data_IF_385703382900
#
_entry.id   IF_385703382900
#
_cell.length_a   1.000
_cell.length_b   1.000
_cell.length_c   1.000
_cell.angle_alpha   90.00
_cell.angle_beta   90.00
_cell.angle_gamma   90.00
#
_symmetry.space_group_name_H-M   'P 1'
#
loop_
_entity.id
_entity.type
_entity.pdbx_description
1 polymer ?
#
# COMPACT_ATOMS: atom_id res chain seq x y z
N UNK A 1 -7.61 -17.57 -13.30
CA UNK A 1 -7.34 -16.29 -12.64
C UNK A 1 -6.23 -15.80 -11.53
N UNK A 2 -5.59 -15.43 -11.75
CA UNK A 2 -4.32 -15.41 -10.75
C UNK A 2 -4.69 -14.31 -9.53
N UNK A 3 -4.99 -14.83 -8.53
CA UNK A 3 -5.35 -13.73 -7.21
C UNK A 3 -4.14 -12.95 -6.15
N UNK A 4 -3.75 -11.85 -6.86
CA UNK A 4 -2.94 -11.34 -6.10
C UNK A 4 -3.11 -10.53 -4.86
N UNK A 5 -4.13 -11.00 -4.13
CA UNK A 5 -4.64 -10.66 -2.53
C UNK A 5 -4.59 -12.19 -1.99
N UNK A 6 -4.26 -11.80 -0.64
CA UNK A 6 -5.36 -12.72 0.24
C UNK A 6 -6.41 -12.58 0.20
N UNK A 7 -7.16 -13.30 1.14
CA UNK A 7 -8.84 -13.40 0.91
C UNK A 7 -9.52 -12.62 1.60
N UNK A 8 -8.99 -12.24 3.02
CA UNK A 8 -8.91 -10.98 3.81
C UNK A 8 -8.85 -9.93 3.19
N UNK A 9 -7.76 -9.56 2.23
CA UNK A 9 -7.92 -7.79 2.04
C UNK A 9 -8.58 -8.34 0.74
N UNK A 10 -9.16 -8.51 0.06
CA UNK A 10 -9.90 -8.90 -1.41
C UNK A 10 -11.49 -8.75 -0.89
N UNK A 11 -11.92 -9.41 0.36
CA UNK A 11 -12.85 -9.20 1.16
C UNK A 11 -13.26 -7.64 1.84
N UNK A 12 -12.01 -7.17 2.39
CA UNK A 12 -12.06 -5.69 2.79
C UNK A 12 -12.25 -4.79 1.86
N UNK A 13 -11.16 -4.86 0.62
CA UNK A 13 -11.54 -3.85 -0.08
C UNK A 13 -13.12 -3.83 -1.03
N UNK A 14 -13.81 -5.22 -1.14
CA UNK A 14 -14.71 -5.21 -1.24
C UNK A 14 -15.98 -4.64 -0.66
N UNK A 15 -15.56 -4.90 0.90
CA UNK A 15 -16.62 -4.26 1.66
C UNK A 15 -16.58 -2.91 1.92
N UNK A 16 -15.44 -1.63 1.32
CA UNK A 16 -15.26 -0.63 1.20
C UNK A 16 -15.55 -0.13 -0.21
N UNK A 17 -16.20 -1.04 -1.11
CA UNK A 17 -16.90 -1.04 -2.49
C UNK A 17 -15.25 -0.76 -3.42
N UNK A 18 -14.18 -0.85 -3.15
CA UNK A 18 -13.04 -0.55 -3.68
C UNK A 18 -13.15 -1.38 -4.83
N UNK A 19 -12.77 -1.05 -6.21
CA UNK A 19 -12.52 -1.90 -7.50
C UNK A 19 -10.78 -2.36 -6.84
N UNK A 20 -11.51 -4.05 -7.28
CA UNK A 20 -9.80 -5.07 -6.99
C UNK A 20 -9.45 -4.84 -8.53
N UNK A 21 -9.48 -4.45 -9.57
CA UNK A 21 -8.72 -4.62 -10.75
C UNK A 21 -7.21 -3.77 -10.54
N UNK A 22 -6.69 -4.39 -10.69
CA UNK A 22 -4.89 -4.13 -10.19
C UNK A 22 -4.32 -3.69 -11.62
N UNK A 23 -3.49 -3.06 -11.45
CA UNK A 23 -2.39 -2.37 -12.92
C UNK A 23 -0.61 -3.02 -12.25
N UNK A 24 -0.41 -3.87 -13.23
CA UNK A 24 1.06 -4.64 -13.09
C UNK A 24 2.04 -3.30 -14.74
N UNK A 25 2.88 -2.49 -14.07
CA UNK A 25 3.03 -1.36 -15.03
C UNK A 25 4.61 -1.74 -15.67
N UNK A 26 5.51 -2.38 -16.46
CA UNK A 26 6.39 -2.64 -16.88
C UNK A 26 7.19 -1.96 -17.30
N UNK A 27 8.49 -0.91 -16.50
CA UNK A 27 9.87 -0.42 -17.18
C UNK A 27 11.14 -0.78 -17.69
N UNK A 28 11.02 -0.84 -19.06
CA UNK A 28 12.47 -1.31 -19.23
C UNK A 28 12.54 -2.77 -19.02
N UNK A 29 11.91 -3.21 -18.57
CA UNK A 29 11.91 -5.23 -18.02
C UNK A 29 11.31 -5.76 -19.17
N UNK A 30 11.64 -5.71 -20.23
CA UNK A 30 10.56 -6.20 -21.41
C UNK A 30 10.38 -8.04 -21.10
N UNK A 31 12.05 -8.62 -20.34
CA UNK A 31 11.87 -10.33 -20.25
C UNK A 31 10.44 -10.40 -18.85
N UNK A 32 10.43 -9.46 -18.15
CA UNK A 32 9.17 -9.61 -16.78
C UNK A 32 8.06 -9.39 -17.80
N UNK A 33 7.85 -8.31 -18.80
CA UNK A 33 6.33 -8.11 -19.28
C UNK A 33 6.04 -9.54 -20.03
N UNK A 34 6.76 -10.18 -20.31
CA UNK A 34 6.21 -11.30 -21.47
C UNK A 34 6.06 -12.16 -20.31
N UNK A 35 6.73 -12.43 -18.91
CA UNK A 35 6.30 -13.32 -18.42
C UNK A 35 5.02 -13.01 -17.64
N UNK A 36 4.86 -12.05 -17.24
CA UNK A 36 3.68 -11.55 -16.42
C UNK A 36 2.33 -11.35 -17.11
N UNK A 37 2.52 -11.46 -18.53
CA UNK A 37 1.47 -10.77 -19.95
C UNK A 37 0.88 -12.34 -19.70
N UNK A 38 1.88 -13.50 -19.98
CA UNK A 38 1.58 -15.11 -20.43
C UNK A 38 0.57 -15.58 -19.08
N UNK A 39 0.74 -15.03 -17.67
CA UNK A 39 -0.58 -15.14 -16.79
C UNK A 39 -1.40 -14.68 -16.37
N UNK A 40 -1.61 -13.24 -16.21
CA UNK A 40 -2.44 -12.38 -16.15
C UNK A 40 -2.56 -11.17 -17.45
N UNK A 41 -3.17 -11.57 -18.68
CA UNK A 41 -3.41 -10.81 -19.78
C UNK A 41 -4.59 -10.12 -19.32
N UNK A 42 -4.17 -8.96 -19.86
CA UNK A 42 -4.99 -7.07 -19.22
C UNK A 42 -4.68 -6.74 -18.34
N UNK A 43 -4.00 -6.78 -17.29
CA UNK A 43 -3.59 -6.38 -16.25
C UNK A 43 -2.06 -5.46 -16.65
N UNK A 44 -1.08 -5.97 -17.12
CA UNK A 44 0.20 -5.78 -17.72
C UNK A 44 0.08 -4.74 -18.48
N UNK A 45 0.78 -3.19 -18.70
CA UNK A 45 0.79 -2.33 -19.59
C UNK A 45 2.38 -2.23 -19.14
N UNK A 46 2.87 -1.83 -20.50
CA UNK A 46 4.13 -1.62 -20.79
C UNK A 46 4.64 0.11 -20.64
N UNK A 47 5.40 0.58 -20.17
CA UNK A 47 5.65 1.83 -19.70
C UNK A 47 6.84 1.56 -20.33
N UNK A 48 6.82 3.26 -21.28
CA UNK A 48 8.14 3.56 -22.24
C UNK A 48 8.88 4.51 -21.62
N UNK A 49 8.38 5.31 -20.67
CA UNK A 49 8.82 6.42 -19.41
C UNK A 49 8.91 6.31 -17.47
N UNK A 50 10.00 6.97 -17.33
CA UNK A 50 9.66 7.24 -15.85
C UNK A 50 8.26 8.48 -15.25
N UNK A 51 8.03 9.39 -16.29
CA UNK A 51 7.21 10.25 -15.87
C UNK A 51 5.65 9.10 -16.27
N UNK A 52 5.63 7.95 -17.44
CA UNK A 52 4.65 7.33 -17.35
C UNK A 52 4.43 6.48 -16.59
N UNK A 53 5.30 5.50 -15.69
CA UNK A 53 5.31 5.14 -14.75
C UNK A 53 4.70 5.98 -13.19
N UNK A 54 5.38 7.10 -13.05
CA UNK A 54 4.98 7.81 -11.61
C UNK A 54 3.34 8.33 -12.22
N UNK A 55 2.87 8.69 -13.09
CA UNK A 55 1.48 8.87 -13.71
C UNK A 55 0.69 7.19 -13.30
N UNK A 56 0.97 6.64 -13.70
CA UNK A 56 0.37 5.50 -13.73
C UNK A 56 0.03 4.81 -11.57
N UNK A 57 1.07 5.22 -11.42
CA UNK A 57 1.31 4.89 -9.95
C UNK A 57 0.43 6.13 -9.32
N UNK A 58 0.18 7.22 -9.35
CA UNK A 58 -0.67 8.43 -8.98
C UNK A 58 -2.36 8.19 -9.66
N UNK A 59 -2.62 7.47 -10.62
CA UNK A 59 -3.99 7.16 -11.21
C UNK A 59 -4.34 6.06 -10.80
N UNK A 60 -3.70 5.17 -10.62
CA UNK A 60 -3.87 3.58 -10.17
C UNK A 60 -4.26 4.09 -8.69
N UNK A 61 -5.19 3.41 -7.91
CA UNK A 61 -5.63 3.25 -6.78
C UNK A 61 -4.68 1.85 -6.32
N UNK A 62 -4.70 0.51 -7.16
CA UNK A 62 -4.36 -0.68 -6.91
C UNK A 62 -3.09 -0.99 -8.55
N UNK A 63 -1.63 -0.25 -8.12
CA UNK A 63 -0.45 -0.91 -8.90
C UNK A 63 0.78 -1.10 -8.08
N UNK A 64 1.24 -1.97 -9.20
CA UNK A 64 2.98 -2.40 -8.90
C UNK A 64 3.67 -2.06 -10.21
N UNK A 65 4.58 -1.59 -9.85
CA UNK A 65 5.58 -1.42 -10.90
C UNK A 65 7.00 -2.28 -11.13
N UNK A 66 7.08 -3.00 -11.91
CA UNK A 66 8.06 -3.66 -12.83
C UNK A 66 9.27 -3.02 -13.27
N UNK A 67 10.09 -2.70 -12.83
CA UNK A 67 11.35 -1.80 -13.70
C UNK A 67 12.67 -2.30 -13.83
N UNK A 68 13.19 -2.07 -14.59
CA UNK A 68 14.66 -2.54 -14.54
C UNK A 68 15.30 -1.60 -13.21
N UNK A 69 16.55 -2.01 -13.36
CA UNK A 69 17.07 -1.80 -11.84
C UNK A 69 17.96 -0.10 -12.26
N UNK A 70 18.39 -0.22 -13.21
CA UNK A 70 19.00 0.91 -13.74
C UNK A 70 18.02 2.35 -13.91
N UNK A 71 16.65 2.09 -13.81
CA UNK A 71 15.88 3.26 -13.81
C UNK A 71 14.94 3.07 -12.48
N UNK A 72 15.08 1.78 -11.50
CA UNK A 72 14.55 2.39 -10.07
C UNK A 72 14.99 3.37 -9.29
N UNK A 73 16.43 3.78 -9.47
CA UNK A 73 16.36 5.02 -8.53
C UNK A 73 15.51 6.20 -8.83
N UNK A 74 15.99 6.41 -11.17
CA UNK A 74 14.76 7.81 -10.97
C UNK A 74 13.49 7.56 -10.42
N UNK A 75 12.91 6.72 -10.64
CA UNK A 75 11.77 6.50 -10.22
C UNK A 75 11.37 6.55 -8.76
N UNK A 76 12.06 5.96 -8.03
CA UNK A 76 12.12 6.24 -6.47
C UNK A 76 12.12 7.77 -6.27
N UNK A 77 13.36 8.42 -6.76
CA UNK A 77 13.33 9.86 -6.81
C UNK A 77 12.35 10.89 -7.60
N UNK A 78 11.63 10.23 -8.26
CA UNK A 78 10.38 11.42 -9.28
C UNK A 78 8.94 10.61 -8.28
N UNK A 79 9.20 9.37 -7.47
CA UNK A 79 7.51 9.28 -6.93
C UNK A 79 7.92 9.96 -5.12
N UNK A 80 9.09 10.31 -5.21
CA UNK A 80 9.26 11.00 -3.72
C UNK A 80 9.12 9.91 -2.32
N UNK A 81 8.41 10.60 -1.71
CA UNK A 81 7.60 10.11 -0.28
C UNK A 81 6.60 8.71 -0.89
N UNK A 82 5.52 9.04 -1.85
CA UNK A 82 5.20 8.10 -2.53
C UNK A 82 5.77 6.47 -2.77
N UNK A 83 7.31 6.61 -2.95
CA UNK A 83 7.82 5.14 -3.17
C UNK A 83 7.68 4.12 -2.99
N UNK A 84 7.24 4.22 -1.10
CA UNK A 84 7.04 3.15 -0.35
C UNK A 84 5.59 2.92 -0.11
N UNK A 85 4.61 3.31 -1.02
CA UNK A 85 3.41 2.90 -0.84
C UNK A 85 3.60 2.35 -2.56
N UNK A 86 4.09 2.70 -3.70
CA UNK A 86 3.75 2.48 -4.66
C UNK A 86 4.24 0.88 -5.35
N UNK A 87 5.04 -0.28 -3.89
CA UNK A 87 5.58 -1.96 -4.25
C UNK A 87 6.26 -1.51 -5.78
N UNK A 88 7.35 -1.39 -5.93
CA UNK A 88 8.14 -1.34 -6.85
C UNK A 88 9.41 -2.45 -6.66
N UNK A 89 9.27 -3.06 -8.03
CA UNK A 89 10.08 -4.63 -8.15
C UNK A 89 11.40 -4.51 -9.27
N UNK A 90 12.63 -4.52 -8.69
CA UNK A 90 13.70 -4.09 -9.82
C UNK A 90 13.76 -5.31 -10.18
N UNK A 91 14.50 -5.65 -11.46
CA UNK A 91 15.15 -6.92 -12.44
C UNK A 91 16.59 -6.20 -12.43
N UNK A 92 17.05 -7.18 -12.00
CA UNK A 92 18.62 -6.78 -12.17
C UNK A 92 19.67 -7.76 -11.44
N UNK A 93 20.62 -7.55 -11.34
CA UNK A 93 21.78 -7.86 -10.49
C UNK A 93 21.79 -8.22 -8.99
N UNK A 94 21.23 -9.05 -7.85
CA UNK A 94 21.26 -9.63 -7.29
C UNK A 94 22.60 -8.72 -5.98
N UNK A 95 23.60 -8.75 -7.02
CA UNK A 95 24.76 -8.40 -6.11
C UNK A 95 24.56 -6.73 -6.21
N UNK A 96 23.82 -5.85 -6.48
CA UNK A 96 23.65 -4.44 -6.39
C UNK A 96 22.88 -3.82 -5.17
N UNK A 97 23.34 -2.88 -4.84
CA UNK A 97 22.65 -2.75 -3.64
C UNK A 97 21.06 -2.19 -3.96
N UNK A 98 19.99 -2.89 -3.41
CA UNK A 98 18.57 -2.46 -3.33
C UNK A 98 18.81 -0.98 -3.19
N UNK A 99 18.06 0.02 -4.20
CA UNK A 99 17.32 1.12 -4.08
C UNK A 99 16.33 1.87 -3.08
N UNK A 100 16.39 2.50 -1.87
CA UNK A 100 15.89 2.60 -0.67
C UNK A 100 14.14 2.84 -1.40
N UNK A 101 12.94 2.45 -1.11
CA UNK A 101 12.05 2.08 -1.83
C UNK A 101 11.67 1.36 -2.54
N UNK A 102 12.37 0.66 -3.13
CA UNK A 102 12.09 -0.39 -3.51
C UNK A 102 11.83 -1.48 -2.93
N UNK A 103 10.84 -2.53 -3.20
CA UNK A 103 10.53 -3.42 -2.66
C UNK A 103 11.27 -4.52 -2.67
N UNK A 104 11.75 -4.94 -3.99
CA UNK A 104 12.84 -5.84 -3.99
C UNK A 104 13.13 -6.56 -5.32
N UNK A 105 14.40 -7.17 -5.68
CA UNK A 105 15.27 -7.26 -6.75
C UNK A 105 15.04 -8.33 -6.95
N UNK A 106 14.76 -8.85 -8.13
CA UNK A 106 14.79 -10.42 -8.76
C UNK A 106 15.68 -10.37 -10.24
N UNK A 107 16.64 -11.26 -9.84
CA UNK A 107 17.66 -11.37 -11.17
C UNK A 107 16.36 -11.97 -12.39
N UNK A 108 15.70 -13.36 -11.99
CA UNK A 108 15.30 -13.73 -13.01
C UNK A 108 13.45 -13.55 -13.51
N UNK A 109 13.46 -13.32 -14.57
CA UNK A 109 11.95 -13.01 -14.99
C UNK A 109 10.96 -13.41 -14.76
N UNK A 110 11.04 -14.94 -14.20
CA UNK A 110 10.19 -15.78 -14.25
C UNK A 110 8.56 -15.89 -13.44
N UNK A 111 7.83 -16.46 -13.17
CA UNK A 111 6.80 -16.27 -12.86
C UNK A 111 7.07 -16.74 -11.29
N UNK A 112 7.30 -17.79 -11.14
CA UNK A 112 7.90 -17.81 -9.57
C UNK A 112 8.65 -16.91 -8.97
N UNK A 113 9.60 -16.09 -9.70
CA UNK A 113 10.30 -15.44 -8.28
C UNK A 113 9.30 -14.01 -8.69
N UNK A 114 8.87 -13.41 -9.60
CA UNK A 114 7.98 -11.87 -9.49
C UNK A 114 6.64 -12.12 -8.60
N UNK A 115 5.93 -13.04 -8.54
CA UNK A 115 4.51 -13.29 -7.75
C UNK A 115 4.90 -13.28 -6.64
N UNK A 116 5.87 -13.62 -5.97
CA UNK A 116 5.91 -13.54 -4.48
C UNK A 116 6.01 -11.65 -4.33
N UNK A 117 6.86 -10.97 -4.53
CA UNK A 117 7.50 -9.59 -4.32
C UNK A 117 5.88 -8.33 -5.56
N UNK A 118 5.38 -9.32 -6.18
CA UNK A 118 4.31 -8.41 -7.13
C UNK A 118 3.33 -8.73 -5.93
N UNK A 119 2.80 -9.44 -5.52
CA UNK A 119 1.74 -10.00 -4.67
C UNK A 119 1.63 -9.30 -3.29
N UNK A 120 3.22 -8.74 -2.43
CA UNK A 120 3.42 -8.42 -1.48
C UNK A 120 3.03 -6.95 -1.97
N UNK A 121 3.48 -5.96 -3.35
CA UNK A 121 3.63 -4.58 -3.94
C UNK A 121 1.82 -4.58 -3.87
N UNK A 122 0.88 -5.60 -4.63
CA UNK A 122 -0.33 -5.34 -4.34
C UNK A 122 -1.07 -4.99 -2.86
N UNK A 123 -0.66 -6.29 -2.01
CA UNK A 123 -1.53 -5.95 -0.45
C UNK A 123 -1.14 -4.95 0.06
N UNK A 124 0.42 -4.27 -0.24
CA UNK A 124 0.77 -2.96 0.20
C UNK A 124 -0.18 -1.74 0.04
N UNK A 125 -0.30 -2.05 -1.33
CA UNK A 125 -1.26 -0.93 -2.14
C UNK A 125 -2.38 -0.81 -1.63
N UNK A 126 -3.32 -1.81 -1.70
CA UNK A 126 -4.61 -2.54 -0.83
C UNK A 126 -4.06 -2.06 0.48
N UNK A 127 -3.25 -2.07 1.28
CA UNK A 127 -3.49 -1.79 2.68
C UNK A 127 -3.65 -0.19 2.83
N UNK A 128 -2.91 0.61 2.15
CA UNK A 128 -2.72 2.00 2.08
C UNK A 128 -3.90 2.36 1.36
N UNK A 129 -4.66 1.74 0.30
CA UNK A 129 -6.00 2.57 0.32
C UNK A 129 -7.15 2.00 1.28
N UNK A 130 -7.23 0.92 1.60
CA UNK A 130 -8.10 0.32 2.94
C UNK A 130 -7.79 1.65 3.82
N UNK A 131 -6.58 2.13 4.18
CA UNK A 131 -5.85 2.56 5.37
C UNK A 131 -6.89 4.42 5.04
N UNK A 132 -6.41 4.66 3.86
CA UNK A 132 -6.65 5.82 3.62
C UNK A 132 -8.30 6.40 3.21
N UNK A 133 -9.49 5.01 2.95
CA UNK A 133 -10.78 4.89 2.89
C UNK A 133 -11.36 4.74 4.24
N UNK A 134 -10.76 4.39 5.08
CA UNK A 134 -10.87 4.21 7.02
C UNK A 134 -10.43 5.36 7.13
N UNK A 135 -10.39 6.09 7.15
CA UNK A 135 -9.42 8.19 7.75
C UNK A 135 -10.67 8.47 7.18
N UNK A 136 -10.88 8.62 5.92
CA UNK A 136 -11.55 9.22 5.34
C UNK A 136 -13.35 9.14 6.20
N UNK A 137 -13.92 7.86 6.45
CA UNK A 137 -14.76 7.67 6.52
C UNK A 137 -15.25 9.00 8.24
N UNK A 138 -14.01 8.18 9.23
CA UNK A 138 -13.81 8.46 10.54
C UNK A 138 -13.92 10.23 10.38
N UNK A 139 -13.28 10.68 9.91
CA UNK A 139 -13.45 12.31 9.07
C UNK A 139 -14.81 12.70 8.69
N UNK A 140 -15.55 11.56 8.01
CA UNK A 140 -17.41 11.92 7.39
C UNK A 140 -18.00 11.20 9.10
N UNK A 141 -17.39 10.52 10.09
CA UNK A 141 -18.38 10.52 10.94
C UNK A 141 -17.89 11.42 12.18
N UNK A 142 -16.94 11.81 12.52
CA UNK A 142 -16.87 12.62 13.37
C UNK A 142 -17.18 14.26 12.80
N UNK A 143 -17.08 14.62 11.57
CA UNK A 143 -18.00 15.83 11.28
C UNK A 143 -19.35 15.86 11.37
N UNK A 144 -20.01 14.24 10.97
CA UNK A 144 -21.61 14.45 11.40
C UNK A 144 -21.99 14.28 12.86
N UNK A 145 -21.26 13.78 13.02
CA UNK A 145 -20.84 13.82 15.26
C UNK A 145 -21.09 15.28 15.44
N UNK A 146 -19.87 15.77 15.47
CA UNK A 146 -19.81 17.51 14.90
C UNK A 146 -21.13 17.89 15.06
N UNK A 147 -21.41 18.18 13.57
CA UNK A 147 -22.92 18.57 13.43
C UNK A 147 -24.29 18.33 14.10
N UNK A 148 -24.18 17.14 14.31
CA UNK A 148 -25.22 16.45 15.67
C UNK A 148 -25.39 17.17 16.96
N UNK A 149 -23.79 17.24 17.43
CA UNK A 149 -23.51 17.97 18.67
C UNK A 149 -23.78 19.46 18.51
N UNK A 150 -23.79 20.19 17.90
CA UNK A 150 -23.63 21.58 17.84
C UNK A 150 -21.79 22.00 17.77
N UNK A 151 -21.49 23.08 17.74
CA UNK A 151 -20.38 23.54 17.68
C UNK A 151 -19.10 23.51 18.88
N UNK A 152 -17.92 23.29 18.51
CA UNK A 152 -17.68 23.06 19.52
C UNK A 152 -17.01 24.36 20.33
N UNK A 153 -16.44 24.06 21.65
CA UNK A 153 -16.09 25.33 21.64
C UNK A 153 -14.63 25.72 21.13
N UNK A 154 -14.60 26.44 20.80
CA UNK A 154 -13.57 27.51 19.89
C UNK A 154 -12.10 27.20 20.29
N UNK A 155 -11.36 25.90 19.87
CA UNK A 155 -10.33 25.55 19.95
C UNK A 155 -9.32 24.32 19.10
N UNK A 156 -10.57 23.96 17.93
CA UNK A 156 -9.56 23.14 17.18
C UNK A 156 -9.74 23.84 15.72
N UNK A 157 -10.00 24.41 14.77
CA UNK A 157 -9.63 25.32 13.93
C UNK A 157 -7.90 25.05 13.52
N UNK A 158 -7.71 24.09 12.72
CA UNK A 158 -7.04 24.71 11.58
C UNK A 158 -6.84 23.96 10.11
N UNK A 159 -7.20 22.67 10.22
CA UNK A 159 -6.72 21.88 8.70
C UNK A 159 -8.22 20.97 8.22
N UNK A 160 -8.77 22.13 7.51
CA UNK A 160 -9.75 21.97 7.01
C UNK A 160 -9.95 22.30 5.63
N UNK A 161 -8.80 21.81 4.37
CA UNK A 161 -9.08 22.35 3.24
C UNK A 161 -8.70 21.21 2.12
N UNK A 162 -9.48 21.12 1.50
CA UNK A 162 -9.85 20.13 0.05
C UNK A 162 -9.46 18.43 0.00
N UNK A 163 -10.84 17.87 0.08
CA UNK A 163 -11.42 16.52 -0.72
C UNK A 163 -12.84 16.63 -0.96
N UNK A 164 -13.28 16.75 -2.19
CA UNK A 164 -14.22 16.02 -2.19
C UNK A 164 -14.50 14.50 -2.20
N UNK A 165 -15.68 13.73 -1.72
CA UNK A 165 -16.02 12.66 -1.42
C UNK A 165 -16.40 12.14 -2.83
N UNK A 166 -16.24 10.48 -3.09
CA UNK A 166 -17.16 10.20 -4.49
C UNK A 166 -18.48 10.24 -3.66
N UNK A 167 -19.58 9.78 -4.29
CA UNK A 167 -20.74 9.54 -4.11
C UNK A 167 -21.33 7.84 -3.42
N UNK A 168 -21.82 8.03 -2.20
CA UNK A 168 -21.66 6.65 -1.42
C UNK A 168 -23.52 5.73 -1.91
N UNK A 169 -23.16 4.61 -1.79
CA UNK A 169 -24.16 3.67 -1.73
C UNK A 169 -24.94 3.73 -0.43
N UNK A 170 -26.72 4.15 -0.11
CA UNK A 170 -26.68 4.02 0.70
C UNK A 170 -27.70 2.82 1.45
N UNK A 171 -26.84 2.20 2.73
CA UNK A 171 -26.93 1.13 2.94
C UNK A 171 -27.26 1.45 4.85
N UNK A 172 -28.16 0.54 5.61
CA UNK A 172 -28.25 0.91 7.08
C UNK A 172 -27.28 1.04 7.75
N UNK A 173 -26.52 1.44 8.65
CA UNK A 173 -25.99 1.89 9.65
C UNK A 173 -26.26 0.84 10.90
N UNK A 174 -25.11 -0.38 10.78
CA UNK A 174 -24.95 -1.41 11.92
C UNK A 174 -23.45 -1.32 12.63
N UNK A 175 -23.65 -1.02 13.73
CA UNK A 175 -21.88 -1.64 14.60
C UNK A 175 -21.23 -1.44 14.17
N UNK A 176 -20.00 -0.22 14.06
CA UNK A 176 -18.67 -0.57 13.78
C UNK A 176 -18.34 -0.89 14.98
N UNK A 177 -17.42 -2.15 15.54
CA UNK A 177 -16.89 -1.71 16.72
C UNK A 177 -15.52 -1.56 16.26
N UNK A 178 -15.10 -0.17 16.67
CA UNK A 178 -14.07 0.96 16.37
C UNK A 178 -12.88 0.29 17.32
N UNK A 179 -12.97 -0.22 18.16
CA UNK A 179 -11.82 -0.67 19.38
C UNK A 179 -11.18 -1.93 18.58
N UNK A 180 -12.49 -2.86 18.17
CA UNK A 180 -11.69 -4.16 17.85
C UNK A 180 -10.90 -4.14 15.90
N UNK A 181 -11.70 -2.65 15.38
CA UNK A 181 -10.43 -2.72 14.20
C UNK A 181 -9.73 -1.68 14.70
N UNK A 182 -9.69 -0.39 15.30
CA UNK A 182 -8.24 0.31 16.19
C UNK A 182 -7.14 -1.11 16.24
N UNK A 183 -7.62 -2.34 17.25
CA UNK A 183 -6.56 -2.85 17.66
C UNK A 183 -5.96 -3.80 16.21
N UNK A 184 -6.74 -4.21 15.43
CA UNK A 184 -6.41 -4.83 14.35
C UNK A 184 -5.38 -4.00 13.59
N UNK A 185 -5.74 -2.83 13.18
CA UNK A 185 -5.08 -1.62 12.61
C UNK A 185 -3.62 -1.62 13.45
N UNK A 186 -3.83 -1.25 14.28
CA UNK A 186 -2.16 -0.70 15.32
C UNK A 186 -1.54 -2.22 15.07
N UNK A 187 -2.38 -3.39 15.30
CA UNK A 187 -1.36 -4.86 14.87
C UNK A 187 -1.04 -4.67 13.92
N UNK A 188 -1.42 -4.63 12.51
CA UNK A 188 -1.36 -4.88 11.20
C UNK A 188 -0.19 -3.62 10.97
N UNK A 189 0.15 -2.20 11.43
CA UNK A 189 0.75 -1.48 11.20
C UNK A 189 1.85 -1.89 12.15
N UNK A 190 2.23 -2.22 13.10
CA UNK A 190 3.34 -2.39 13.79
C UNK A 190 3.93 -3.50 13.30
N UNK A 191 3.25 -4.69 12.60
CA UNK A 191 3.88 -5.63 11.99
C UNK A 191 4.32 -5.20 10.38
N UNK A 192 3.78 -4.09 10.14
CA UNK A 192 4.32 -3.83 8.66
C UNK A 192 5.81 -2.87 9.16
N UNK A 193 5.74 -2.16 9.81
CA UNK A 193 6.93 -1.36 10.50
C UNK A 193 8.17 -2.25 10.79
N UNK A 194 7.78 -3.42 11.46
CA UNK A 194 8.96 -4.66 11.60
C UNK A 194 9.14 -4.95 10.18
N UNK A 195 8.65 -5.54 9.66
CA UNK A 195 8.56 -6.20 8.18
C UNK A 195 9.64 -5.33 7.23
N UNK A 196 9.09 -4.32 7.51
CA UNK A 196 9.93 -2.72 6.59
C UNK A 196 11.42 -2.62 6.86
N UNK A 197 11.53 -3.51 8.85
CA UNK A 197 12.95 -2.40 9.23
C UNK A 197 13.73 -3.55 8.95
N UNK A 198 15.17 -3.16 9.03
CA UNK A 198 16.74 -3.60 9.02
C UNK A 198 16.55 -4.55 10.41
N UNK A 199 16.49 -3.87 11.43
CA UNK A 199 16.08 -4.61 12.88
C UNK A 199 15.09 -4.31 13.98
N UNK A 200 14.69 -4.61 14.87
CA UNK A 200 14.21 -3.80 15.98
C UNK A 200 14.11 -2.90 16.06
N UNK A 201 15.30 -2.68 16.36
CA UNK A 201 15.52 -1.25 16.75
C UNK A 201 15.67 0.39 15.85
N UNK A 202 15.46 0.04 14.61
CA UNK A 202 15.09 0.72 13.48
C UNK A 202 13.44 0.71 13.48
N UNK A 203 12.80 -0.38 13.77
CA UNK A 203 11.37 -0.41 13.50
C UNK A 203 10.69 0.07 14.94
N UNK A 204 11.64 0.16 16.22
CA UNK A 204 11.36 0.87 17.53
C UNK A 204 11.41 2.45 17.34
N UNK A 205 12.25 2.84 16.55
CA UNK A 205 12.18 4.52 16.44
C UNK A 205 11.04 4.69 15.63
N UNK A 206 10.87 4.21 14.42
CA UNK A 206 9.75 4.29 14.00
C UNK A 206 8.50 4.53 14.24
N UNK A 207 8.25 3.43 15.57
CA UNK A 207 7.25 3.47 16.13
C UNK A 207 6.77 4.49 17.33
N UNK A 208 7.99 5.23 17.55
CA UNK A 208 8.15 5.63 18.64
C UNK A 208 7.93 5.11 19.94
N UNK A 209 8.26 3.88 20.23
CA UNK A 209 8.36 2.57 21.18
C UNK A 209 9.49 2.24 21.70
N UNK A 210 9.82 1.82 22.58
CA UNK A 210 11.13 1.01 23.39
C UNK A 210 11.37 -0.18 22.75
N UNK A 211 12.54 -0.72 22.35
CA UNK A 211 12.71 -2.09 21.53
C UNK A 211 12.31 -2.85 22.31
N UNK A 212 12.34 -2.93 23.84
CA UNK A 212 11.58 -3.91 24.88
C UNK A 212 10.87 -4.07 24.79
N UNK A 213 9.37 -2.98 24.24
CA UNK A 213 7.99 -3.30 24.10
C UNK A 213 7.58 -3.85 22.85
N UNK A 214 8.67 -3.49 22.01
CA UNK A 214 8.48 -4.38 20.82
C UNK A 214 8.88 -6.03 20.89
N UNK A 215 10.01 -6.15 21.84
CA UNK A 215 10.28 -7.43 21.71
C UNK A 215 9.55 -7.98 22.76
N UNK A 216 8.78 -7.67 23.86
CA UNK A 216 7.82 -8.50 24.31
C UNK A 216 6.37 -8.58 24.06
N UNK A 217 5.86 -7.71 22.91
CA UNK A 217 5.28 -8.25 22.09
C UNK A 217 5.29 -9.42 21.28
N UNK A 218 6.23 -9.37 20.78
CA UNK A 218 6.79 -10.65 19.57
C UNK A 218 6.99 -11.83 20.60
N UNK A 219 7.37 -11.87 21.50
CA UNK A 219 7.56 -13.16 22.26
C UNK A 219 5.88 -13.52 22.89
N UNK A 220 4.77 -12.61 22.67
CA UNK A 220 3.31 -13.16 23.01
C UNK A 220 2.89 -13.56 22.42
N UNK A 221 3.45 -13.68 21.00
CA UNK A 221 2.42 -13.94 19.77
C UNK A 221 3.09 -15.71 19.25
N UNK A 222 4.32 -15.40 19.96
CA UNK A 222 5.46 -17.20 19.90
C UNK A 222 4.94 -18.07 20.44
#
# INVERSE_FOLDING_TARGET
MVILFRDEVLDALRWQGIRTEGLVGVLGAHRALEAIQAVIPGATHALTSVTEAVRAARSSRLVALVVELRAAEELVEALGSDAESVGIVAMGDLGAARPRGVLAVVEDPTWDDLFPPLRRSFELRALHTLEHAHRCEAKRISRREHELLGEPPETLSDDLELCHPPPLPVGPTSSYDLESLADAFEQAYVERVQLLSESIREAAEKLDVSSATLGRRKRRDT
#
